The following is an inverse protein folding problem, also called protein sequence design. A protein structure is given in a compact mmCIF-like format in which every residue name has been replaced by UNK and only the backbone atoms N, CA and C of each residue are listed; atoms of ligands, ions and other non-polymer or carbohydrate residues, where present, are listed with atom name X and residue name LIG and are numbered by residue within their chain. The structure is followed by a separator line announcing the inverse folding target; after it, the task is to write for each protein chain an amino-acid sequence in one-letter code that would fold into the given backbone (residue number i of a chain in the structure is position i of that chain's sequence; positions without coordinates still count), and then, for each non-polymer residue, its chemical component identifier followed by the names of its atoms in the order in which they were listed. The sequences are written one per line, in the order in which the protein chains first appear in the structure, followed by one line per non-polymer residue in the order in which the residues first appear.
data_IF_689966882455
#
_entry.id   IF_689966882455
#
_cell.length_a   1.000
_cell.length_b   1.000
_cell.length_c   1.000
_cell.angle_alpha   90.00
_cell.angle_beta   90.00
_cell.angle_gamma   90.00
#
_symmetry.space_group_name_H-M   'P 1'
#
loop_
_entity.id
_entity.type
_entity.pdbx_description
1 polymer ?
#
# COMPACT_ATOMS: atom_id res chain seq x y z
N UNK A 1 -23.19 9.51 48.68
CA UNK A 1 -21.86 9.26 48.25
C UNK A 1 -21.76 8.76 47.10
N UNK A 2 -20.73 9.53 45.89
CA UNK A 2 -19.77 8.87 45.09
C UNK A 2 -20.16 7.87 44.06
N UNK A 3 -19.67 8.39 42.75
CA UNK A 3 -18.92 9.24 41.80
C UNK A 3 -19.51 8.97 40.56
N UNK A 4 -19.20 10.33 40.02
CA UNK A 4 -18.33 11.06 38.94
C UNK A 4 -18.46 9.94 37.89
N UNK A 5 -18.22 10.12 36.62
CA UNK A 5 -16.93 10.32 35.71
C UNK A 5 -17.75 10.18 34.14
N UNK A 6 -17.73 11.03 33.65
CA UNK A 6 -17.55 11.60 32.32
C UNK A 6 -18.13 10.80 30.76
N UNK A 7 -19.10 11.69 30.25
CA UNK A 7 -19.34 11.60 28.84
C UNK A 7 -17.99 10.87 27.78
N UNK A 8 -17.91 10.10 27.91
CA UNK A 8 -16.47 9.42 26.90
C UNK A 8 -16.94 9.98 25.38
N UNK A 9 -16.82 11.27 24.64
CA UNK A 9 -16.99 11.35 23.14
C UNK A 9 -15.67 10.58 23.12
N UNK A 10 -16.12 9.38 22.17
CA UNK A 10 -15.43 8.36 21.19
C UNK A 10 -15.60 9.50 19.59
N UNK A 11 -14.91 10.43 19.56
CA UNK A 11 -14.50 11.50 18.54
C UNK A 11 -13.29 10.26 17.80
N UNK A 12 -13.73 9.95 17.35
CA UNK A 12 -12.78 9.05 16.31
C UNK A 12 -12.95 9.53 14.91
N UNK A 13 -12.02 10.88 14.86
CA UNK A 13 -11.41 11.70 14.12
C UNK A 13 -10.21 11.10 13.80
N UNK A 14 -10.18 10.29 12.33
CA UNK A 14 -9.23 9.89 12.45
C UNK A 14 -9.01 8.86 11.06
N UNK A 15 -9.05 9.48 9.99
CA UNK A 15 -7.94 9.53 8.60
C UNK A 15 -9.13 8.63 7.82
N UNK A 16 -10.28 8.74 7.30
CA UNK A 16 -10.81 7.61 6.53
C UNK A 16 -11.13 7.93 5.06
N UNK A 17 -10.76 9.25 4.83
CA UNK A 17 -10.55 9.50 3.38
C UNK A 17 -10.17 9.33 2.13
N UNK A 18 -8.30 9.17 2.90
CA UNK A 18 -7.62 8.95 1.52
C UNK A 18 -8.20 7.67 0.62
N UNK A 19 -9.23 6.86 0.88
CA UNK A 19 -9.03 5.99 0.46
C UNK A 19 -10.11 6.23 -0.51
N UNK A 20 -11.59 7.01 -0.77
CA UNK A 20 -12.33 7.30 -1.55
C UNK A 20 -12.31 8.21 -2.83
N UNK A 21 -11.18 9.01 -2.85
CA UNK A 21 -10.96 9.70 -4.11
C UNK A 21 -10.67 9.15 -4.61
N UNK A 22 -10.04 7.60 -4.84
CA UNK A 22 -8.97 7.23 -5.97
C UNK A 22 -10.00 5.85 -6.81
N UNK A 23 -10.93 6.05 -6.24
CA UNK A 23 -12.07 4.90 -6.30
C UNK A 23 -12.75 5.73 -8.04
N UNK A 24 -13.35 7.14 -7.63
CA UNK A 24 -13.77 7.90 -8.73
C UNK A 24 -12.68 7.96 -9.99
N UNK A 25 -11.28 7.95 -9.62
CA UNK A 25 -10.34 8.16 -10.84
C UNK A 25 -10.02 6.79 -11.37
N UNK A 26 -10.49 5.56 -10.76
CA UNK A 26 -9.61 4.23 -11.01
C UNK A 26 -9.75 3.71 -12.63
N UNK A 27 -10.79 4.48 -13.14
CA UNK A 27 -11.83 3.67 -14.33
C UNK A 27 -10.79 3.90 -15.58
N UNK A 28 -9.39 4.57 -15.51
CA UNK A 28 -8.65 4.70 -16.43
C UNK A 28 -6.95 4.28 -16.77
N UNK A 29 -6.82 3.32 -15.24
CA UNK A 29 -5.27 3.33 -14.98
C UNK A 29 -5.27 1.67 -15.19
N UNK A 30 -4.07 1.08 -15.36
CA UNK A 30 -3.97 -0.01 -15.67
C UNK A 30 -3.34 0.02 -13.93
N UNK A 31 -4.56 -0.59 -12.98
CA UNK A 31 -3.92 -0.65 -11.75
C UNK A 31 -3.75 -2.09 -11.78
N UNK A 32 -2.55 -2.61 -10.52
CA UNK A 32 -2.41 -3.73 -10.62
C UNK A 32 -1.95 -3.82 -9.04
N UNK A 33 -2.33 -5.17 -8.61
CA UNK A 33 -2.21 -5.54 -6.90
C UNK A 33 -0.26 -5.57 -6.94
N UNK A 34 0.23 -4.47 -5.56
CA UNK A 34 1.84 -4.60 -5.70
C UNK A 34 2.04 -5.33 -4.88
N UNK A 35 3.45 -5.65 -4.34
CA UNK A 35 4.44 -7.05 -3.52
C UNK A 35 5.83 -6.21 -3.25
N UNK A 36 5.75 -6.43 -2.07
CA UNK A 36 7.57 -6.24 -1.32
C UNK A 36 8.32 -7.19 -1.69
N UNK A 37 9.07 -7.03 -1.67
CA UNK A 37 10.91 -8.00 -1.83
C UNK A 37 10.72 -8.00 -0.34
N UNK A 38 10.64 -9.25 0.73
CA UNK A 38 10.79 -9.90 1.90
C UNK A 38 11.92 -11.04 1.97
N UNK A 39 12.91 -10.76 2.49
CA UNK A 39 13.77 -11.64 2.92
C UNK A 39 13.73 -12.69 4.30
N UNK A 40 13.60 -13.55 3.47
CA UNK A 40 13.29 -14.73 3.99
C UNK A 40 14.82 -15.37 5.06
N UNK A 41 15.57 -14.76 4.72
CA UNK A 41 16.92 -15.43 5.37
C UNK A 41 18.30 -16.24 4.35
N UNK A 42 18.98 -16.63 4.43
CA UNK A 42 20.06 -17.53 3.31
C UNK A 42 19.68 -17.16 2.14
N UNK A 43 19.76 -16.29 1.79
CA UNK A 43 19.66 -15.52 0.25
C UNK A 43 18.39 -16.09 -0.17
N UNK A 44 17.53 -16.52 0.65
CA UNK A 44 16.08 -16.39 -0.22
C UNK A 44 15.42 -15.48 0.10
N UNK A 45 14.54 -14.72 -0.82
CA UNK A 45 13.35 -13.54 -1.21
C UNK A 45 11.96 -13.91 -1.36
N UNK A 46 10.97 -13.28 -1.08
CA UNK A 46 9.65 -13.61 -1.43
C UNK A 46 8.79 -12.28 -1.59
N UNK A 47 7.91 -12.43 -2.48
CA UNK A 47 7.10 -11.15 -2.66
C UNK A 47 5.73 -11.56 -1.87
N UNK A 48 5.91 -10.65 -1.12
CA UNK A 48 4.84 -10.65 -0.34
C UNK A 48 3.93 -9.59 -0.62
N UNK A 49 2.29 -9.56 -0.68
CA UNK A 49 1.41 -8.50 -0.88
C UNK A 49 1.89 -7.56 0.02
N UNK A 50 1.44 -6.40 -0.73
CA UNK A 50 1.64 -5.29 0.03
C UNK A 50 0.04 -4.61 0.33
N UNK A 51 -0.88 -5.64 -0.09
CA UNK A 51 -2.40 -4.69 0.45
C UNK A 51 -2.37 -3.37 -0.11
N UNK A 52 -1.73 -3.48 -1.25
CA UNK A 52 -1.59 -1.93 -2.39
C UNK A 52 -2.09 -1.76 -3.61
N UNK A 53 -2.10 -1.38 -4.27
CA UNK A 53 -2.74 -1.04 -6.32
C UNK A 53 -1.67 0.15 -6.28
N UNK A 54 -0.88 -0.31 -7.32
CA UNK A 54 0.13 0.51 -7.61
C UNK A 54 -0.27 1.08 -9.14
N UNK A 55 -0.10 1.57 -10.49
CA UNK A 55 -0.34 1.88 -11.56
C UNK A 55 1.27 1.16 -12.32
N UNK A 56 0.95 0.01 -13.22
CA UNK A 56 2.00 -0.16 -14.73
C UNK A 56 2.00 0.72 -15.36
N UNK A 57 1.26 1.67 -15.49
CA UNK A 57 1.92 3.11 -16.42
C UNK A 57 3.02 3.58 -15.63
N UNK A 58 4.09 3.96 -16.70
CA UNK A 58 5.24 4.67 -16.18
C UNK A 58 4.84 6.01 -15.87
N UNK A 59 5.09 6.47 -14.63
CA UNK A 59 4.96 7.16 -14.11
C UNK A 59 6.25 8.29 -13.74
N UNK A 60 6.90 7.98 -13.53
CA UNK A 60 8.34 8.54 -13.15
C UNK A 60 8.73 8.64 -11.89
N UNK A 61 7.76 8.61 -10.78
CA UNK A 61 7.83 7.80 -9.80
C UNK A 61 7.37 6.71 -8.83
N UNK A 62 8.31 5.65 -8.43
CA UNK A 62 8.05 4.42 -8.33
C UNK A 62 7.23 4.34 -6.52
N UNK A 63 6.16 3.18 -6.92
CA UNK A 63 5.20 3.11 -6.08
C UNK A 63 6.60 2.35 -5.00
N UNK A 64 5.71 3.55 -3.81
CA UNK A 64 6.78 2.96 -2.73
C UNK A 64 5.55 2.30 -1.16
N UNK A 65 6.08 1.20 -0.68
CA UNK A 65 5.32 0.89 0.45
C UNK A 65 4.63 1.90 1.27
N UNK A 66 3.29 1.69 1.58
CA UNK A 66 2.70 2.90 2.19
C UNK A 66 3.00 3.22 3.82
N UNK A 67 3.62 2.07 4.12
CA UNK A 67 4.27 1.61 5.88
C UNK A 67 5.63 2.40 5.90
N UNK A 68 6.34 1.99 4.89
CA UNK A 68 7.69 2.38 4.53
C UNK A 68 8.24 2.86 3.41
N UNK A 69 8.13 4.11 3.23
CA UNK A 69 8.92 4.91 1.93
C UNK A 69 9.78 4.37 1.16
N UNK A 70 10.81 3.70 1.78
CA UNK A 70 11.85 3.13 1.61
C UNK A 70 12.18 1.41 0.55
N UNK A 71 10.82 1.09 0.90
CA UNK A 71 10.32 -0.19 0.28
C UNK A 71 10.01 0.00 -1.32
N UNK A 72 10.46 -0.46 -2.38
CA UNK A 72 9.78 0.17 -3.43
C UNK A 72 8.75 -1.23 -3.98
N UNK A 73 7.71 -1.27 -4.24
CA UNK A 73 6.51 -2.15 -5.07
C UNK A 73 6.92 -2.47 -6.38
N UNK A 74 6.45 -4.07 -6.60
CA UNK A 74 6.46 -4.52 -7.80
C UNK A 74 5.75 -5.44 -8.23
N UNK A 75 5.51 -5.89 -9.65
CA UNK A 75 3.99 -6.88 -9.87
C UNK A 75 4.85 -7.81 -9.25
N UNK A 76 3.62 -8.91 -9.21
CA UNK A 76 3.97 -10.42 -9.08
C UNK A 76 4.95 -10.92 -10.50
N UNK A 77 6.00 -11.19 -10.12
CA UNK A 77 7.01 -12.18 -10.86
C UNK A 77 7.09 -13.49 -10.74
N UNK A 78 7.86 -14.35 -11.23
CA UNK A 78 7.66 -15.69 -11.33
C UNK A 78 8.71 -16.19 -10.17
N UNK A 79 8.20 -17.27 -9.98
CA UNK A 79 9.07 -17.93 -8.51
C UNK A 79 9.12 -17.33 -7.50
N UNK A 80 9.97 -16.73 -7.11
CA UNK A 80 10.84 -15.78 -6.34
C UNK A 80 11.34 -14.74 -6.40
N UNK A 81 11.14 -14.71 -7.80
CA UNK A 81 11.61 -12.87 -7.39
C UNK A 81 10.38 -12.42 -7.72
N UNK A 82 10.23 -11.04 -7.35
CA UNK A 82 8.79 -9.72 -7.96
C UNK A 82 9.43 -9.52 -9.20
N UNK A 83 8.37 -9.04 -9.87
CA UNK A 83 9.03 -8.52 -11.20
C UNK A 83 9.12 -7.38 -11.66
N UNK A 84 8.67 -6.13 -12.17
CA UNK A 84 9.01 -4.77 -12.61
C UNK A 84 8.80 -4.29 -11.88
N UNK A 85 9.32 -2.68 -11.22
CA UNK A 85 8.37 -1.80 -10.12
C UNK A 85 7.30 -1.37 -10.26
N UNK A 86 6.50 -1.28 -9.78
CA UNK A 86 4.89 -0.12 -10.31
C UNK A 86 5.32 1.28 -9.84
N UNK A 87 4.50 2.01 -10.35
CA UNK A 87 5.00 3.60 -10.34
C UNK A 87 3.35 3.95 -9.48
N UNK A 88 3.47 5.39 -9.25
CA UNK A 88 3.21 5.84 -8.18
C UNK A 88 1.55 6.51 -9.36
N UNK A 89 0.59 6.09 -8.45
CA UNK A 89 -1.11 6.50 -9.60
C UNK A 89 -1.28 8.18 -9.66
N UNK A 90 -0.87 8.45 -10.51
CA UNK A 90 -0.50 9.96 -11.27
C UNK A 90 -1.98 11.16 -10.59
#
# INVERSE_FOLDING_TARGET
MKKILFPVILVALGTGSAFATMLAKKSTRALEPAYRIVSLGGGQFQCEDADQECSNIVSGDVCEWALDTSVELHRIGSGTMCGTPLYKIP
#
